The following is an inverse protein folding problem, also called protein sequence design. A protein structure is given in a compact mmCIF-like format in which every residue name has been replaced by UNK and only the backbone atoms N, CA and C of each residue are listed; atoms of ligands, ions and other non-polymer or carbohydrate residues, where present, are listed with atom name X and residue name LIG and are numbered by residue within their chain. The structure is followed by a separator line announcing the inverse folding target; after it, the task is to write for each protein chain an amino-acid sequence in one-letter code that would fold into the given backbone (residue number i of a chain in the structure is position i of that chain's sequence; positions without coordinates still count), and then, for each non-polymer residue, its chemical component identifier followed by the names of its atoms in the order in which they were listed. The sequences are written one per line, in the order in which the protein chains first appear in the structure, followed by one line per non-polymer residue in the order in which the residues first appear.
data_IF_162073555352
#
_entry.id   IF_162073555352
#
_cell.length_a   1.000
_cell.length_b   1.000
_cell.length_c   1.000
_cell.angle_alpha   90.00
_cell.angle_beta   90.00
_cell.angle_gamma   90.00
#
_symmetry.space_group_name_H-M   'P 1'
#
loop_
_entity.id
_entity.type
_entity.pdbx_description
1 polymer ?
#
# COMPACT_ATOMS: atom_id res chain seq x y z
N UNK A 1 -25.02 -2.00 -5.31
CA UNK A 1 -23.58 -1.88 -6.16
C UNK A 1 -22.95 -1.73 -4.83
N UNK A 2 -21.95 -3.05 -4.44
CA UNK A 2 -21.31 -3.09 -3.04
C UNK A 2 -19.95 -2.08 -3.61
N UNK A 3 -19.73 -0.92 -2.71
CA UNK A 3 -19.39 0.70 -2.93
C UNK A 3 -17.71 0.63 -2.25
N UNK A 4 -16.72 0.36 -2.85
CA UNK A 4 -15.13 0.34 -2.20
C UNK A 4 -15.29 1.94 -0.87
N UNK A 5 -14.74 1.44 -0.05
CA UNK A 5 -14.59 2.21 1.16
C UNK A 5 -13.19 2.27 1.69
N UNK A 6 -12.60 3.48 1.97
CA UNK A 6 -11.10 3.46 1.63
C UNK A 6 -10.77 4.35 3.17
N UNK A 7 -9.76 4.25 3.93
CA UNK A 7 -9.07 5.21 5.30
C UNK A 7 -7.78 5.20 4.61
N UNK A 8 -6.78 6.24 5.92
CA UNK A 8 -6.08 6.54 5.50
C UNK A 8 -5.16 6.17 6.62
N UNK A 9 -4.01 5.61 6.37
CA UNK A 9 -2.96 5.30 7.96
C UNK A 9 -1.70 5.69 7.87
N UNK A 10 -1.22 6.30 9.07
CA UNK A 10 -0.08 6.39 9.46
C UNK A 10 0.65 5.12 10.27
N UNK A 11 1.95 4.56 9.49
CA UNK A 11 2.56 3.85 10.16
C UNK A 11 3.72 4.73 10.70
N UNK A 12 4.27 4.24 11.50
CA UNK A 12 5.56 4.99 12.62
C UNK A 12 6.48 3.66 12.82
N UNK A 13 7.23 3.36 11.70
CA UNK A 13 8.36 2.28 11.70
C UNK A 13 9.68 2.40 13.13
N UNK A 14 9.73 3.92 13.58
CA UNK A 14 10.68 4.61 14.52
C UNK A 14 10.74 3.52 15.86
N UNK A 15 11.70 3.33 15.89
CA UNK A 15 13.20 3.59 16.17
C UNK A 15 14.00 3.14 14.75
N UNK A 16 13.49 2.11 13.95
CA UNK A 16 14.08 0.60 13.16
C UNK A 16 14.46 1.53 12.00
N UNK A 17 13.36 2.44 11.61
CA UNK A 17 13.29 2.82 10.36
C UNK A 17 13.25 4.62 10.77
N UNK A 18 13.62 5.97 10.46
CA UNK A 18 13.55 7.49 10.94
C UNK A 18 12.24 7.92 10.63
N UNK A 19 11.65 7.35 9.01
CA UNK A 19 10.74 8.27 8.76
C UNK A 19 9.53 7.55 8.33
N UNK A 20 8.12 8.53 8.77
CA UNK A 20 6.59 7.92 8.86
C UNK A 20 6.37 7.24 7.25
N UNK A 21 5.65 6.67 7.07
CA UNK A 21 4.72 6.04 5.79
C UNK A 21 3.61 6.22 5.99
N UNK A 22 3.13 6.92 4.51
CA UNK A 22 1.37 6.91 4.87
C UNK A 22 1.13 5.37 3.34
N UNK A 23 -0.45 5.35 4.31
CA UNK A 23 -0.79 4.19 3.42
C UNK A 23 -2.47 4.51 3.33
N UNK A 24 -2.76 4.28 1.96
CA UNK A 24 -4.54 4.23 2.14
C UNK A 24 -4.60 2.47 1.79
N UNK A 25 -6.06 1.84 2.67
CA UNK A 25 -6.43 1.00 2.44
C UNK A 25 -8.12 1.17 1.55
N UNK A 26 -8.22 -0.02 0.90
CA UNK A 26 -9.58 -0.03 0.15
C UNK A 26 -10.31 -1.59 0.27
N UNK A 27 -11.69 -1.21 0.74
CA UNK A 27 -11.95 -2.54 1.01
C UNK A 27 -13.67 -2.79 0.69
N UNK A 28 -14.35 -3.69 -0.01
CA UNK A 28 -15.87 -3.52 0.90
C UNK A 28 -16.03 -3.91 2.10
N UNK A 29 -17.02 -3.29 2.68
CA UNK A 29 -17.80 -3.54 3.76
C UNK A 29 -18.47 -4.35 3.71
N UNK A 30 -18.55 -5.16 5.08
CA UNK A 30 -19.65 -6.73 5.36
C UNK A 30 -19.24 -7.76 4.14
N UNK A 31 -18.31 -7.59 3.22
CA UNK A 31 -18.14 -9.01 2.87
C UNK A 31 -17.43 -9.77 3.45
N UNK A 32 -17.89 -11.13 3.42
CA UNK A 32 -16.96 -12.43 4.01
C UNK A 32 -16.43 -12.49 2.85
N UNK A 33 -14.76 -12.90 3.54
CA UNK A 33 -13.85 -13.59 2.45
C UNK A 33 -13.61 -14.74 2.88
N UNK A 34 -13.11 -16.03 2.17
CA UNK A 34 -12.38 -16.98 2.64
C UNK A 34 -10.84 -16.50 2.41
N UNK A 35 -10.02 -17.74 3.32
CA UNK A 35 -8.33 -17.20 3.78
C UNK A 35 -7.58 -17.01 2.56
N UNK A 36 -8.28 -17.64 1.12
CA UNK A 36 -7.75 -18.09 -0.07
C UNK A 36 -7.82 -16.31 -0.64
N UNK A 37 -8.66 -15.30 -0.45
CA UNK A 37 -8.77 -13.93 -0.98
C UNK A 37 -7.40 -13.24 -0.06
N UNK A 38 -7.06 -12.49 -1.69
CA UNK A 38 -5.98 -12.09 -2.31
C UNK A 38 -6.00 -10.53 -1.26
N UNK A 39 -4.51 -9.59 -0.69
CA UNK A 39 -4.40 -8.65 -0.74
C UNK A 39 -3.29 -8.08 -1.82
N UNK A 40 -4.06 -7.02 -2.10
CA UNK A 40 -3.28 -6.31 -3.22
C UNK A 40 -2.26 -4.94 -2.48
N UNK A 41 -1.08 -4.77 -3.10
CA UNK A 41 -0.27 -3.55 -2.65
C UNK A 41 0.23 -3.08 -4.00
N UNK A 42 -0.08 -1.88 -4.01
CA UNK A 42 0.26 -0.93 -4.99
C UNK A 42 1.06 -0.07 -4.54
N UNK A 43 2.62 0.43 -5.18
CA UNK A 43 3.30 1.55 -5.21
C UNK A 43 3.34 1.92 -6.30
N UNK A 44 3.77 3.26 -5.88
CA UNK A 44 3.52 4.14 -7.53
C UNK A 44 5.31 4.74 -7.61
N UNK A 45 5.45 5.18 -8.45
CA UNK A 45 6.45 5.43 -9.22
C UNK A 45 6.90 7.04 -8.81
N UNK A 46 8.27 7.00 -9.01
CA UNK A 46 8.58 8.72 -8.57
C UNK A 46 8.02 9.69 -8.95
N UNK A 47 8.00 10.63 -8.78
CA UNK A 47 6.85 11.62 -8.74
C UNK A 47 5.40 12.20 -8.75
N UNK A 48 5.07 10.59 -8.50
CA UNK A 48 3.69 10.49 -7.78
C UNK A 48 3.60 10.43 -6.28
N UNK A 49 2.16 9.62 -6.07
CA UNK A 49 1.61 9.61 -4.51
C UNK A 49 0.24 8.74 -4.97
N UNK A 50 0.42 7.74 -3.56
CA UNK A 50 -0.68 6.87 -3.36
C UNK A 50 -1.88 6.89 -4.14
N UNK A 51 -2.32 8.16 -4.40
CA UNK A 51 -4.08 8.60 -4.78
C UNK A 51 -3.94 8.32 -6.30
N UNK A 52 -2.95 7.63 -6.95
CA UNK A 52 -2.29 7.46 -8.16
C UNK A 52 -3.56 6.39 -8.93
N UNK A 53 -3.66 5.65 -7.47
CA UNK A 53 -3.96 3.98 -7.90
C UNK A 53 -5.60 4.12 -8.00
N UNK A 54 -6.43 5.20 -7.64
CA UNK A 54 -7.71 5.23 -7.32
C UNK A 54 -8.63 5.11 -8.69
N UNK A 55 -8.17 5.78 -9.85
CA UNK A 55 -9.13 5.18 -10.88
C UNK A 55 -8.87 3.20 -11.37
N UNK A 56 -7.74 3.07 -11.03
CA UNK A 56 -6.98 1.61 -11.43
C UNK A 56 -8.17 0.61 -10.24
N UNK A 57 -7.69 0.86 -9.03
CA UNK A 57 -8.41 0.66 -8.11
C UNK A 57 -10.10 0.31 -8.12
N UNK A 58 -10.72 0.98 -8.66
CA UNK A 58 -11.97 1.35 -9.20
C UNK A 58 -12.18 0.93 -10.23
N UNK A 59 -11.49 0.74 -11.22
CA UNK A 59 -11.64 -0.22 -12.84
C UNK A 59 -11.73 -1.40 -12.39
N UNK A 60 -10.55 -2.18 -11.22
CA UNK A 60 -10.43 -3.44 -11.23
C UNK A 60 -10.96 -3.78 -10.40
N UNK A 61 -12.19 -3.37 -9.65
CA UNK A 61 -13.10 -3.72 -8.58
C UNK A 61 -14.44 -4.09 -9.46
N UNK A 62 -14.21 -3.35 -10.72
CA UNK A 62 -15.65 -3.16 -10.91
C UNK A 62 -15.78 -5.01 -12.14
N UNK A 63 -14.41 -4.87 -12.48
CA UNK A 63 -13.85 -5.89 -13.43
C UNK A 63 -14.03 -7.49 -12.24
N UNK A 64 -13.03 -7.12 -11.30
CA UNK A 64 -13.44 -8.61 -10.25
C UNK A 64 -14.66 -8.64 -9.92
N UNK A 65 -15.63 -8.06 -9.79
CA UNK A 65 -17.02 -7.92 -9.83
C UNK A 65 -18.12 -8.88 -10.85
N UNK A 66 -17.64 -8.24 -12.05
CA UNK A 66 -18.11 -8.52 -13.41
C UNK A 66 -17.79 -10.37 -13.52
N UNK A 67 -16.67 -10.14 -13.30
CA UNK A 67 -15.86 -11.55 -13.95
C UNK A 67 -15.75 -12.39 -13.08
N UNK A 68 -16.09 -12.70 -11.84
CA UNK A 68 -16.34 -13.59 -10.57
C UNK A 68 -14.65 -13.97 -10.66
N UNK A 69 -14.01 -15.26 -9.93
CA UNK A 69 -12.76 -15.98 -9.48
C UNK A 69 -12.40 -15.42 -8.76
N UNK A 70 -11.12 -14.31 -9.03
CA UNK A 70 -10.29 -14.31 -7.99
C UNK A 70 -11.20 -13.23 -7.28
N UNK A 71 -10.64 -13.34 -5.87
CA UNK A 71 -11.25 -12.89 -5.10
C UNK A 71 -10.33 -11.91 -3.82
N UNK A 72 -10.31 -10.49 -3.88
CA UNK A 72 -10.11 -9.25 -3.28
C UNK A 72 -10.24 -9.28 -2.19
N UNK A 73 -9.60 -9.61 -1.02
CA UNK A 73 -10.16 -8.45 0.25
C UNK A 73 -10.18 -7.18 0.39
N UNK A 74 -8.78 -6.73 0.32
CA UNK A 74 -8.64 -5.59 0.66
C UNK A 74 -6.89 -4.88 -0.59
N UNK A 75 -7.31 -3.96 -1.18
CA UNK A 75 -6.55 -3.17 -1.82
C UNK A 75 -5.66 -1.81 -0.61
N UNK A 76 -4.06 -2.08 -0.44
CA UNK A 76 -3.46 -0.88 -0.23
C UNK A 76 -2.45 -0.36 -1.25
N UNK A 77 -2.78 1.15 -0.98
CA UNK A 77 -1.78 2.12 -1.91
C UNK A 77 -0.97 2.61 -0.74
N UNK A 78 0.43 2.84 -1.04
CA UNK A 78 1.20 2.81 -0.04
C UNK A 78 2.24 4.40 -0.81
N UNK A 79 2.61 5.50 0.15
CA UNK A 79 3.08 6.42 -0.15
C UNK A 79 4.62 6.23 -0.01
N UNK A 80 6.15 6.57 -0.86
CA UNK A 80 6.95 6.33 -0.26
C UNK A 80 7.39 7.76 0.57
N UNK A 81 8.32 8.10 1.45
CA UNK A 81 8.48 8.66 2.48
C UNK A 81 8.75 10.23 2.24
N UNK A 82 9.36 10.19 0.66
CA UNK A 82 9.25 11.27 0.56
C UNK A 82 8.38 11.92 -0.37
N UNK A 83 7.38 11.17 -0.54
CA UNK A 83 6.33 11.42 -1.25
C UNK A 83 4.97 11.39 -0.44
N UNK A 84 3.46 12.11 -1.80
CA UNK A 84 2.63 12.59 -0.66
C UNK A 84 2.06 13.18 0.29
N UNK A 85 1.26 12.72 0.88
CA UNK A 85 0.83 13.02 2.51
C UNK A 85 2.40 12.53 3.17
N UNK A 86 2.83 11.72 3.07
CA UNK A 86 4.15 10.58 3.80
C UNK A 86 5.39 12.49 3.74
N UNK A 87 5.70 12.60 2.76
CA UNK A 87 6.68 14.02 2.92
C UNK A 87 6.15 15.11 3.26
N UNK A 88 5.08 15.39 3.98
CA UNK A 88 4.65 16.44 4.82
C UNK A 88 4.94 15.73 5.82
N UNK A 89 4.66 14.50 6.60
CA UNK A 89 4.54 14.35 7.74
C UNK A 89 6.65 14.44 8.47
N UNK A 90 7.11 14.07 7.33
CA UNK A 90 8.79 13.76 7.19
C UNK A 90 9.48 15.38 6.96
N UNK A 91 9.00 16.32 6.81
CA UNK A 91 8.99 17.57 6.29
C UNK A 91 10.61 17.74 6.84
N UNK A 92 10.71 18.01 7.99
CA UNK A 92 11.08 18.02 8.90
C UNK A 92 12.56 17.13 9.23
N UNK A 93 12.22 15.61 8.76
CA UNK A 93 13.62 14.58 8.74
C UNK A 93 14.14 14.16 7.66
N UNK A 94 13.03 15.10 6.52
CA UNK A 94 13.69 14.76 4.92
C UNK A 94 14.87 15.83 4.95
N UNK A 95 15.99 15.67 4.87
CA UNK A 95 17.33 16.54 5.12
C UNK A 95 17.75 16.42 3.29
N UNK A 96 18.52 17.25 2.92
CA UNK A 96 19.36 17.13 1.72
C UNK A 96 20.29 16.02 1.64
N UNK A 97 20.14 15.22 1.30
CA UNK A 97 21.41 13.90 1.23
C UNK A 97 20.64 12.48 1.24
N UNK A 98 19.04 12.65 1.71
CA UNK A 98 18.44 11.13 1.49
C UNK A 98 17.84 11.27 -0.17
N UNK A 99 18.83 11.35 -0.55
CA UNK A 99 19.55 10.76 -1.96
C UNK A 99 18.93 9.32 -2.55
N UNK A 100 20.24 8.58 -1.37
CA UNK A 100 19.94 6.89 -1.00
C UNK A 100 18.49 6.27 -0.49
N UNK A 101 17.48 7.33 -0.15
CA UNK A 101 16.39 6.38 0.22
C UNK A 101 15.76 5.90 -1.18
N UNK A 102 15.79 5.68 -2.40
CA UNK A 102 16.06 5.22 -3.41
C UNK A 102 16.41 3.78 -3.40
N UNK A 103 17.89 3.60 -2.82
CA UNK A 103 18.84 2.62 -2.61
C UNK A 103 18.06 1.91 -1.31
N UNK A 104 17.36 2.51 -0.44
CA UNK A 104 16.92 1.54 0.82
C UNK A 104 15.75 0.65 0.40
N UNK A 105 15.99 -0.36 0.33
CA UNK A 105 15.18 -1.73 0.51
C UNK A 105 13.73 -1.26 1.57
N UNK A 106 13.96 -0.27 1.88
CA UNK A 106 13.38 -0.17 3.61
C UNK A 106 11.89 -0.23 3.46
N UNK A 107 11.39 0.57 2.14
CA UNK A 107 9.84 0.10 2.27
C UNK A 107 8.98 -1.28 2.08
N UNK A 108 10.46 -1.92 1.40
CA UNK A 108 9.71 -3.69 1.31
C UNK A 108 10.34 -4.27 2.44
N UNK A 109 11.21 -3.99 3.41
CA UNK A 109 11.51 -4.52 4.50
C UNK A 109 10.13 -4.11 5.50
N UNK A 110 9.82 -3.16 5.69
CA UNK A 110 8.56 -2.94 6.07
C UNK A 110 6.95 -3.66 5.94
N UNK A 111 7.06 -3.82 4.88
CA UNK A 111 5.93 -4.80 4.16
C UNK A 111 5.47 -5.42 5.50
N UNK A 112 6.20 -6.20 5.42
CA UNK A 112 5.47 -7.37 6.65
C UNK A 112 4.91 -6.98 8.12
N UNK A 113 5.55 -5.88 8.13
CA UNK A 113 4.72 -4.97 9.37
C UNK A 113 3.69 -4.14 9.19
N UNK A 114 3.76 -3.38 7.87
CA UNK A 114 2.19 -2.69 7.32
C UNK A 114 1.06 -4.10 7.11
N UNK A 115 1.48 -4.62 6.73
CA UNK A 115 0.47 -5.87 6.97
C UNK A 115 -0.14 -6.52 7.79
N UNK A 116 0.90 -6.41 9.01
CA UNK A 116 0.68 -6.82 10.57
C UNK A 116 -0.69 -5.88 10.94
N UNK A 117 -0.62 -4.61 10.72
CA UNK A 117 -1.67 -3.47 10.70
C UNK A 117 -3.28 -3.96 10.08
N UNK A 118 -2.94 -5.20 8.83
CA UNK A 118 -4.18 -5.29 8.73
C UNK A 118 -4.75 -6.52 9.95
N UNK A 119 -4.77 -6.35 10.83
CA UNK A 119 -5.47 -7.06 12.16
C UNK A 119 -6.71 -7.51 12.41
N UNK A 120 -7.40 -7.90 10.96
CA UNK A 120 -8.46 -8.72 10.76
C UNK A 120 -8.16 -10.06 9.69
N UNK A 121 -7.56 -11.01 10.78
CA UNK A 121 -6.84 -12.21 10.28
C UNK A 121 -5.79 -13.07 9.48
N UNK A 122 -4.78 -13.85 10.00
CA UNK A 122 -3.51 -14.21 9.98
C UNK A 122 -3.29 -13.98 8.22
N UNK A 123 -2.51 -12.78 7.58
CA UNK A 123 -2.16 -12.86 6.06
C UNK A 123 -1.36 -13.68 6.14
N UNK A 124 -1.15 -14.71 5.40
CA UNK A 124 -0.51 -16.27 4.83
C UNK A 124 0.41 -15.41 4.36
N UNK A 125 1.48 -15.58 4.36
CA UNK A 125 2.98 -14.77 2.99
C UNK A 125 2.43 -15.25 1.83
N UNK A 126 1.97 -16.60 1.77
CA UNK A 126 1.78 -17.27 0.70
C UNK A 126 0.96 -16.58 -1.06
N UNK A 127 -0.02 -15.50 -0.43
CA UNK A 127 -1.30 -15.08 -1.22
C UNK A 127 -0.88 -13.40 -1.18
N UNK A 128 0.04 -12.89 -1.11
CA UNK A 128 0.47 -11.66 -1.37
C UNK A 128 0.85 -11.24 -2.50
N UNK A 129 0.39 -10.61 -3.73
CA UNK A 129 0.93 -10.37 -4.91
C UNK A 129 1.26 -9.31 -4.90
N UNK A 130 2.76 -8.59 -5.01
CA UNK A 130 3.38 -7.42 -5.25
C UNK A 130 3.42 -7.36 -7.20
N UNK A 131 2.72 -6.05 -7.14
CA UNK A 131 2.82 -5.55 -8.40
C UNK A 131 4.17 -4.64 -8.45
N UNK A 132 5.49 -5.38 -9.07
CA UNK A 132 6.66 -5.08 -9.02
C UNK A 132 6.97 -4.09 -10.33
N UNK A 133 6.34 -3.06 -10.52
CA UNK A 133 6.68 -2.69 -11.77
C UNK A 133 6.86 -1.29 -12.04
N UNK A 134 8.32 -0.65 -11.58
CA UNK A 134 8.82 0.39 -11.72
C UNK A 134 9.51 0.99 -10.83
N UNK A 135 10.13 0.30 -9.80
CA UNK A 135 11.37 0.89 -9.26
C UNK A 135 12.58 0.80 -9.68
N UNK A 136 12.96 0.59 -10.44
CA UNK A 136 14.35 0.24 -10.72
C UNK A 136 14.86 1.12 -11.79
N UNK A 137 14.50 2.77 -11.76
CA UNK A 137 15.62 3.83 -12.16
C UNK A 137 15.15 5.07 -10.91
N UNK A 138 16.05 5.21 -9.89
CA UNK A 138 16.34 6.56 -9.83
C UNK A 138 17.09 7.01 -10.45
#
# INVERSE_FOLDING_TARGET
MRKLVSKSYVYDPRPNYPLLITAKRYWIPDASYNNDALTLIFAHGTGFHKELWEPTIDDLQELLLSRGGVKVREIWSIDAPNHGDAAILNENTLSWGYENICESLSVWQLLPDLLLLSSVGRIRKEHTLFSLRLWNRC
#
